data_IF_410799023321
#
_entry.id   IF_410799023321
#
_cell.length_a   1.000
_cell.length_b   1.000
_cell.length_c   1.000
_cell.angle_alpha   90.00
_cell.angle_beta   90.00
_cell.angle_gamma   90.00
#
_symmetry.space_group_name_H-M   'P 1'
#
loop_
_entity.id
_entity.type
_entity.pdbx_description
1 polymer ?
#
# COMPACT_ATOMS: atom_id res chain seq x y z
N UNK A 1 71.41 37.67 29.58
CA UNK A 1 70.78 36.69 28.35
C UNK A 1 70.09 36.28 29.20
N UNK A 2 69.50 36.05 30.55
CA UNK A 2 68.20 35.31 31.64
C UNK A 2 67.01 35.86 31.30
N UNK A 3 66.78 37.23 30.84
CA UNK A 3 65.79 38.00 31.50
C UNK A 3 65.17 38.26 29.76
N UNK A 4 65.59 37.72 28.56
CA UNK A 4 64.82 37.53 27.58
C UNK A 4 63.95 36.29 27.31
N UNK A 5 64.85 35.35 27.73
CA UNK A 5 64.09 34.25 27.50
C UNK A 5 62.35 34.02 28.49
N UNK A 6 62.42 34.95 29.77
CA UNK A 6 61.24 34.76 30.89
C UNK A 6 60.35 35.81 29.84
N UNK A 7 60.42 36.80 29.68
CA UNK A 7 59.28 37.75 29.22
C UNK A 7 59.17 37.17 28.11
N UNK A 8 59.56 36.06 26.90
CA UNK A 8 59.10 35.29 25.52
C UNK A 8 58.39 34.49 26.41
N UNK A 9 58.94 33.47 27.08
CA UNK A 9 57.77 32.35 27.45
C UNK A 9 56.64 32.71 28.23
N UNK A 10 56.48 33.68 29.09
CA UNK A 10 55.31 34.32 30.36
C UNK A 10 54.55 35.08 28.42
N UNK A 11 54.91 35.30 27.57
CA UNK A 11 54.05 36.20 26.56
C UNK A 11 53.46 35.06 25.82
N UNK A 12 54.20 33.49 25.38
CA UNK A 12 54.05 32.53 24.60
C UNK A 12 52.83 31.18 26.00
N UNK A 13 53.06 31.65 27.30
CA UNK A 13 52.10 30.95 27.79
C UNK A 13 50.63 31.59 27.89
N UNK A 14 51.02 33.15 28.00
CA UNK A 14 49.98 33.82 28.18
C UNK A 14 48.84 33.91 26.83
N UNK A 15 49.29 33.71 25.39
CA UNK A 15 48.65 33.31 24.31
C UNK A 15 48.27 32.13 24.02
N UNK A 16 49.25 31.29 24.91
CA UNK A 16 48.21 29.39 24.75
C UNK A 16 46.81 29.91 25.98
N UNK A 17 47.30 30.18 26.90
CA UNK A 17 46.08 30.67 27.85
C UNK A 17 45.03 31.03 27.41
N UNK A 18 44.94 32.21 26.47
CA UNK A 18 43.92 33.18 25.46
C UNK A 18 43.80 31.65 24.37
N UNK A 19 44.46 31.08 24.14
CA UNK A 19 43.79 30.27 22.73
C UNK A 19 43.62 28.92 23.53
N UNK A 20 43.66 28.34 24.81
CA UNK A 20 42.42 27.67 25.47
C UNK A 20 41.03 28.27 26.09
N UNK A 21 41.46 29.41 26.56
CA UNK A 21 39.97 30.26 26.75
C UNK A 21 39.10 30.20 25.60
N UNK A 22 39.29 30.43 24.83
CA UNK A 22 38.19 30.22 23.49
C UNK A 22 37.94 28.78 23.35
N UNK A 23 36.92 28.35 24.39
CA UNK A 23 36.48 27.29 24.59
C UNK A 23 35.54 26.96 23.36
N UNK A 24 35.94 26.38 22.59
CA UNK A 24 34.46 26.22 21.37
C UNK A 24 33.41 25.72 22.50
N UNK A 25 32.53 26.72 22.36
CA UNK A 25 31.64 26.41 23.03
C UNK A 25 30.51 25.93 22.09
N UNK A 26 31.19 24.16 21.71
CA UNK A 26 29.93 23.58 21.37
C UNK A 26 28.62 23.43 21.35
N UNK A 27 27.47 24.11 21.48
CA UNK A 27 26.52 23.89 22.33
C UNK A 27 25.82 22.71 21.34
N UNK A 28 25.38 21.45 22.08
CA UNK A 28 24.92 20.42 21.75
C UNK A 28 23.76 21.43 21.28
N UNK A 29 23.60 19.90 20.15
CA UNK A 29 22.41 20.53 19.22
C UNK A 29 21.17 19.54 19.10
N UNK A 30 19.53 20.06 19.43
CA UNK A 30 18.77 19.35 19.03
C UNK A 30 18.66 19.08 17.67
N UNK A 31 18.91 17.02 17.39
CA UNK A 31 18.77 16.60 16.43
C UNK A 31 17.61 15.56 16.34
N UNK A 32 17.10 14.89 15.02
CA UNK A 32 15.68 14.48 14.78
C UNK A 32 15.94 13.75 13.68
N UNK A 33 15.33 12.89 13.29
CA UNK A 33 14.74 12.61 11.56
C UNK A 33 13.06 12.46 11.96
N UNK A 34 12.79 13.16 10.97
CA UNK A 34 10.80 12.93 10.77
C UNK A 34 10.77 11.98 9.76
N UNK A 35 9.70 11.03 9.78
CA UNK A 35 10.14 9.96 8.70
C UNK A 35 8.37 9.49 8.48
N UNK A 36 8.27 8.50 7.37
CA UNK A 36 6.72 7.48 6.99
C UNK A 36 6.59 6.43 7.94
N UNK A 37 6.05 7.01 9.15
CA UNK A 37 5.63 5.68 10.30
C UNK A 37 4.92 4.67 9.68
N UNK A 38 4.80 3.59 8.88
CA UNK A 38 3.83 2.50 8.07
C UNK A 38 2.57 2.08 9.25
N UNK A 39 3.81 1.24 10.74
CA UNK A 39 3.20 0.72 11.29
C UNK A 39 2.71 1.43 12.42
N UNK A 40 2.92 2.65 12.93
CA UNK A 40 2.40 3.56 13.74
C UNK A 40 2.97 3.97 15.36
N UNK A 41 3.97 3.09 15.19
CA UNK A 41 4.23 2.98 16.99
C UNK A 41 5.70 4.26 17.61
N UNK A 42 5.73 5.15 16.08
CA UNK A 42 6.55 6.21 16.36
C UNK A 42 8.07 6.27 16.67
N UNK A 43 8.22 4.90 16.55
CA UNK A 43 9.53 4.44 16.21
C UNK A 43 10.57 4.02 15.00
N UNK A 44 11.55 5.29 14.04
CA UNK A 44 11.56 4.83 13.09
C UNK A 44 12.29 3.55 13.10
N UNK A 45 11.99 2.38 12.07
CA UNK A 45 12.26 1.40 11.18
C UNK A 45 12.55 1.07 10.02
N UNK A 46 13.63 -0.06 10.00
CA UNK A 46 13.89 -0.17 8.75
C UNK A 46 12.59 -0.61 7.54
N UNK A 47 13.10 0.13 6.13
CA UNK A 47 11.93 0.22 5.49
C UNK A 47 10.84 1.39 5.60
N UNK A 48 10.97 2.31 6.92
CA UNK A 48 10.75 3.81 6.64
C UNK A 48 11.23 4.71 6.53
N UNK A 49 10.67 5.62 5.54
CA UNK A 49 11.69 6.26 4.74
C UNK A 49 11.90 7.70 5.70
N UNK A 50 12.50 8.54 5.50
CA UNK A 50 12.72 9.89 5.64
C UNK A 50 11.96 10.53 5.58
N UNK A 51 11.58 11.46 5.57
CA UNK A 51 10.74 12.51 5.30
C UNK A 51 11.38 14.07 5.19
N UNK A 52 11.13 14.22 3.73
CA UNK A 52 12.14 15.73 3.34
C UNK A 52 11.01 17.21 3.41
N UNK A 53 11.44 18.10 3.36
CA UNK A 53 10.71 19.51 3.66
C UNK A 53 9.80 20.06 4.61
N UNK A 54 9.77 18.90 6.21
CA UNK A 54 9.14 18.87 7.22
C UNK A 54 9.91 20.55 7.96
N UNK A 55 8.96 20.91 8.29
CA UNK A 55 9.31 22.56 9.07
C UNK A 55 9.53 22.29 10.35
N UNK A 56 10.24 22.77 10.93
CA UNK A 56 10.68 22.60 12.27
C UNK A 56 10.54 24.03 13.07
N UNK A 57 10.57 24.00 13.89
CA UNK A 57 10.11 25.88 14.54
C UNK A 57 10.62 25.06 16.06
N UNK A 58 11.52 26.52 16.49
CA UNK A 58 11.95 25.85 17.98
C UNK A 58 11.86 27.45 18.81
N UNK A 59 10.96 27.28 19.85
CA UNK A 59 10.19 28.17 20.67
C UNK A 59 10.82 28.73 21.67
N UNK A 60 11.32 29.32 22.38
CA UNK A 60 11.64 29.80 24.03
C UNK A 60 10.15 30.39 24.62
N UNK A 61 10.46 29.85 25.46
CA UNK A 61 9.50 30.29 26.76
C UNK A 61 9.57 31.77 26.98
N UNK A 62 8.62 32.42 26.82
CA UNK A 62 9.06 34.21 27.86
C UNK A 62 7.55 34.47 28.26
N UNK A 63 8.13 34.99 29.93
CA UNK A 63 7.48 35.06 30.99
C UNK A 63 6.27 36.08 30.41
N UNK A 64 5.52 35.89 30.78
CA UNK A 64 3.77 36.44 31.08
C UNK A 64 3.88 37.88 31.13
N UNK A 65 3.27 38.51 29.85
CA UNK A 65 2.71 38.90 29.30
C UNK A 65 3.07 38.84 28.05
N UNK A 66 4.23 37.94 27.89
CA UNK A 66 4.85 37.80 26.52
C UNK A 66 4.49 36.69 25.63
N UNK A 67 4.44 36.11 24.47
CA UNK A 67 4.62 35.21 23.39
C UNK A 67 5.29 34.42 23.32
N UNK A 68 5.69 33.17 23.40
CA UNK A 68 6.42 32.71 22.94
C UNK A 68 7.81 33.38 22.02
N UNK A 69 9.01 32.93 21.95
CA UNK A 69 9.63 33.52 21.27
C UNK A 69 9.96 32.65 19.81
N UNK A 70 10.15 32.71 18.60
CA UNK A 70 11.03 32.06 18.01
C UNK A 70 12.32 32.00 17.77
N UNK A 71 13.13 31.00 18.11
CA UNK A 71 14.62 31.08 18.37
C UNK A 71 15.69 30.37 17.15
N UNK A 72 14.83 29.26 16.69
CA UNK A 72 15.34 28.78 15.44
C UNK A 72 14.14 27.90 14.50
N UNK A 73 14.72 27.88 13.68
CA UNK A 73 13.92 26.87 12.61
C UNK A 73 14.75 26.37 11.44
N UNK A 74 14.20 25.42 10.80
CA UNK A 74 14.97 24.28 9.63
C UNK A 74 13.98 23.68 8.83
N UNK A 75 14.21 22.85 8.17
CA UNK A 75 13.30 22.13 7.32
C UNK A 75 13.98 20.46 7.45
N UNK A 76 13.65 19.39 6.93
CA UNK A 76 14.50 18.08 7.47
C UNK A 76 15.21 17.66 5.93
N UNK A 77 16.00 17.24 5.75
CA UNK A 77 16.24 16.96 4.33
C UNK A 77 15.84 15.50 3.67
N UNK A 78 16.44 15.36 2.44
CA UNK A 78 15.94 14.44 1.61
C UNK A 78 15.89 13.26 2.57
N UNK A 79 16.31 12.60 3.84
CA UNK A 79 16.71 11.40 4.58
C UNK A 79 15.66 11.74 5.62
N UNK A 80 15.48 12.81 5.76
CA UNK A 80 14.31 13.20 6.85
C UNK A 80 14.92 13.98 8.29
N UNK A 81 16.28 13.94 8.11
CA UNK A 81 17.04 14.69 9.14
C UNK A 81 16.92 15.99 9.66
N UNK A 82 16.94 16.37 10.51
CA UNK A 82 16.96 17.76 10.98
C UNK A 82 18.69 18.59 11.82
N UNK A 83 18.73 19.43 12.03
CA UNK A 83 19.31 20.08 13.13
C UNK A 83 18.44 21.44 13.68
N UNK A 84 18.42 21.64 15.16
CA UNK A 84 17.78 22.82 15.19
C UNK A 84 19.13 23.60 16.36
N UNK A 85 19.48 24.52 15.97
CA UNK A 85 20.79 25.38 16.45
C UNK A 85 20.27 26.51 17.34
N UNK A 86 19.24 26.44 18.72
CA UNK A 86 18.71 27.26 19.27
C UNK A 86 19.85 27.78 20.46
N UNK A 87 19.89 29.15 20.38
CA UNK A 87 20.74 29.94 21.54
C UNK A 87 20.44 29.54 23.16
N UNK A 88 19.08 29.41 23.46
CA UNK A 88 18.65 28.73 24.66
C UNK A 88 17.86 27.55 24.66
N UNK A 89 17.39 26.94 25.79
CA UNK A 89 16.78 25.87 26.21
C UNK A 89 16.23 25.91 27.64
N UNK A 90 14.84 25.50 27.60
CA UNK A 90 14.21 24.44 26.52
C UNK A 90 13.70 25.20 25.80
N UNK A 91 13.38 24.53 24.29
CA UNK A 91 12.36 24.80 23.24
C UNK A 91 11.23 24.26 23.57
N UNK A 92 10.05 24.61 23.00
CA UNK A 92 8.84 23.88 22.49
C UNK A 92 9.58 23.64 20.71
N UNK A 93 9.63 22.61 20.37
CA UNK A 93 9.51 22.05 18.86
C UNK A 93 8.37 22.07 17.81
N UNK A 94 7.75 22.54 16.97
CA UNK A 94 6.61 22.61 16.37
C UNK A 94 6.53 22.11 15.03
N UNK A 95 6.59 20.79 14.51
CA UNK A 95 6.69 20.22 13.24
C UNK A 95 5.26 20.54 12.70
N UNK A 96 5.38 20.92 11.47
CA UNK A 96 4.56 21.68 10.53
C UNK A 96 4.63 20.69 9.06
N UNK A 97 3.63 20.07 8.52
CA UNK A 97 3.86 19.22 7.47
C UNK A 97 3.21 19.92 6.64
N UNK A 98 4.00 20.32 5.76
CA UNK A 98 3.55 21.19 4.44
C UNK A 98 2.54 20.51 2.93
N UNK A 99 1.68 21.88 2.84
CA UNK A 99 0.90 21.35 1.55
C UNK A 99 1.63 21.19 0.56
N UNK A 100 1.07 20.23 -0.63
CA UNK A 100 1.01 20.04 -1.84
C UNK A 100 2.91 19.66 -2.18
N UNK A 101 3.10 19.36 -1.42
CA UNK A 101 4.99 18.41 -1.62
C UNK A 101 4.61 16.69 -1.74
N UNK A 102 5.00 16.37 -2.92
CA UNK A 102 5.84 15.42 -3.06
C UNK A 102 4.31 14.10 -1.93
N UNK A 103 2.88 14.57 -2.17
CA UNK A 103 2.00 13.52 -1.93
C UNK A 103 1.40 13.93 -0.55
N UNK A 104 1.98 15.01 -0.01
CA UNK A 104 2.07 15.29 1.82
C UNK A 104 1.12 16.37 1.68
N UNK A 105 -0.05 15.93 2.37
CA UNK A 105 -1.16 17.14 3.03
C UNK A 105 -1.74 17.01 4.56
N UNK A 106 -1.54 18.48 5.10
CA UNK A 106 -1.83 18.11 6.34
C UNK A 106 -3.26 17.61 6.70
N UNK A 107 -3.99 17.55 5.74
CA UNK A 107 -5.30 17.01 5.71
C UNK A 107 -5.45 15.41 5.49
N UNK A 108 -4.27 14.95 5.60
CA UNK A 108 -4.11 13.22 4.87
C UNK A 108 -3.34 12.93 5.89
N UNK A 109 -2.19 13.29 6.04
CA UNK A 109 -0.57 12.73 6.47
C UNK A 109 -0.86 13.85 8.22
N UNK A 110 -0.95 12.58 9.38
CA UNK A 110 -1.15 13.21 10.72
C UNK A 110 -0.04 12.46 11.53
N UNK A 111 0.80 13.67 12.66
CA UNK A 111 1.53 12.29 13.70
C UNK A 111 1.20 11.43 13.98
N UNK A 112 2.19 10.38 14.22
CA UNK A 112 1.66 8.91 14.51
C UNK A 112 0.81 8.53 15.48
N UNK A 113 0.62 7.18 15.94
CA UNK A 113 -0.31 6.83 16.83
C UNK A 113 -0.48 6.78 18.10
N UNK A 114 0.60 6.96 18.14
CA UNK A 114 1.33 6.76 19.81
C UNK A 114 0.96 4.98 20.07
N UNK A 115 1.56 4.30 19.50
CA UNK A 115 1.05 3.02 19.94
C UNK A 115 1.90 2.35 20.50
N UNK A 116 3.41 2.95 21.64
CA UNK A 116 4.23 2.38 21.98
C UNK A 116 4.62 3.39 22.91
N UNK A 117 4.06 2.78 24.38
CA UNK A 117 4.28 3.48 25.64
C UNK A 117 5.89 4.07 25.62
N UNK A 118 6.00 5.63 25.95
CA UNK A 118 6.94 6.45 26.46
C UNK A 118 7.53 7.03 25.10
N UNK A 119 7.28 7.04 24.14
CA UNK A 119 7.81 7.47 22.72
C UNK A 119 6.54 9.00 22.67
N UNK A 120 7.39 10.18 22.31
CA UNK A 120 6.81 10.93 21.90
C UNK A 120 6.63 11.32 20.68
N UNK A 121 5.55 10.97 20.25
CA UNK A 121 4.35 11.30 18.61
C UNK A 121 4.25 12.17 18.37
N UNK A 122 4.46 13.53 19.39
CA UNK A 122 3.60 14.82 18.95
C UNK A 122 3.85 16.06 17.97
N UNK A 123 2.95 16.81 17.26
CA UNK A 123 3.33 17.49 16.31
C UNK A 123 4.39 18.59 17.45
N UNK A 124 3.92 18.47 18.48
CA UNK A 124 4.91 19.43 19.61
C UNK A 124 5.38 18.72 20.62
N UNK A 125 6.76 19.32 20.77
CA UNK A 125 7.79 18.30 21.81
C UNK A 125 8.68 19.68 22.51
N UNK A 126 8.90 18.86 24.07
CA UNK A 126 9.80 20.04 24.42
C UNK A 126 10.93 19.09 24.69
N UNK A 127 12.09 20.38 24.28
CA UNK A 127 13.40 19.96 23.90
C UNK A 127 14.58 20.48 24.73
N UNK A 128 15.63 19.55 25.23
CA UNK A 128 16.33 20.23 25.91
C UNK A 128 17.62 19.66 24.87
N UNK A 129 19.20 20.48 25.65
CA UNK A 129 20.16 20.52 24.47
C UNK A 129 21.25 19.19 24.60
N UNK A 130 21.21 19.35 23.25
CA UNK A 130 21.84 17.60 22.95
C UNK A 130 21.06 16.62 22.90
N UNK A 131 19.19 17.05 23.04
CA UNK A 131 18.55 15.68 22.93
C UNK A 131 17.54 15.35 21.24
N UNK A 132 17.70 14.27 20.68
CA UNK A 132 17.50 13.48 19.39
C UNK A 132 15.75 13.52 19.94
N UNK A 133 14.66 14.24 19.03
CA UNK A 133 13.62 14.25 19.16
C UNK A 133 13.09 13.77 17.63
N UNK A 134 12.50 12.47 17.74
CA UNK A 134 11.49 12.00 16.31
C UNK A 134 10.85 12.48 15.82
N UNK A 135 9.82 12.64 14.73
CA UNK A 135 8.60 12.49 14.79
C UNK A 135 8.36 11.60 13.42
N UNK A 136 7.30 10.56 13.80
CA UNK A 136 6.59 9.61 12.91
C UNK A 136 5.63 10.85 12.27
N UNK A 137 5.53 10.40 10.99
CA UNK A 137 4.06 10.82 10.19
C UNK A 137 3.38 9.95 9.71
N UNK A 138 2.31 9.28 9.91
CA UNK A 138 1.30 8.11 9.21
C UNK A 138 0.33 8.83 8.24
N UNK A 139 0.20 8.42 7.40
CA UNK A 139 -0.93 8.72 6.51
C UNK A 139 -1.75 7.22 6.70
N UNK A 140 -3.00 7.51 7.86
CA UNK A 140 -3.79 6.36 8.12
C UNK A 140 -4.69 5.55 6.93
N UNK A 141 -4.43 5.52 5.34
CA UNK A 141 -4.97 4.69 4.49
C UNK A 141 -3.48 3.67 4.21
N UNK A 142 -2.52 3.89 4.63
CA UNK A 142 -1.05 3.46 4.50
C UNK A 142 -0.83 2.29 5.44
N UNK A 143 -1.63 2.20 6.16
CA UNK A 143 -1.47 1.58 7.88
C UNK A 143 -2.47 0.36 7.57
N UNK A 144 -1.85 -0.33 8.36
CA UNK A 144 -2.29 -1.86 8.42
C UNK A 144 -2.26 -2.40 10.24
N UNK A 145 -2.96 -2.35 11.00
CA UNK A 145 -2.93 -2.73 12.39
C UNK A 145 -2.88 -4.35 12.46
N UNK A 146 -3.03 -4.63 11.47
CA UNK A 146 -2.97 -6.49 11.68
C UNK A 146 -1.50 -6.67 10.80
N UNK A 147 -0.85 -7.68 11.82
CA UNK A 147 0.78 -7.60 11.76
C UNK A 147 0.68 -8.90 10.11
N UNK A 148 -0.57 -9.76 9.99
CA UNK A 148 -0.18 -10.58 9.05
C UNK A 148 -2.13 -10.23 7.99
N UNK A 149 -2.02 -8.98 7.57
CA UNK A 149 -2.84 -8.95 6.62
C UNK A 149 -3.59 -10.25 5.82
N UNK A 150 -4.44 -10.64 5.56
CA UNK A 150 -5.51 -10.85 4.26
C UNK A 150 -5.10 -11.06 3.21
N UNK A 151 -4.41 -11.69 2.24
CA UNK A 151 -4.67 -11.36 1.01
C UNK A 151 -5.38 -11.60 -0.17
N UNK A 152 -6.01 -11.38 -0.81
CA UNK A 152 -7.14 -11.92 -2.53
C UNK A 152 -6.10 -11.90 -3.31
N UNK A 153 -6.89 -13.28 -3.94
CA UNK A 153 -5.91 -13.79 -5.22
C UNK A 153 -7.02 -14.11 -6.16
N UNK A 154 -7.55 -13.55 -7.15
CA UNK A 154 -8.37 -14.22 -8.13
C UNK A 154 -7.95 -15.84 -8.70
N UNK A 155 -8.19 -17.36 -9.04
CA UNK A 155 -7.79 -18.18 -9.45
C UNK A 155 -9.20 -18.07 -10.45
N UNK A 156 -8.03 -18.22 -12.27
CA UNK A 156 -8.91 -18.65 -13.10
C UNK A 156 -8.63 -20.08 -13.31
N UNK A 157 -9.78 -20.47 -13.47
CA UNK A 157 -10.36 -22.24 -13.79
C UNK A 157 -10.85 -22.59 -15.36
N UNK A 158 -10.40 -23.18 -16.26
CA UNK A 158 -10.67 -23.36 -17.74
C UNK A 158 -12.07 -24.01 -17.40
N UNK A 159 -13.12 -23.41 -18.29
CA UNK A 159 -14.31 -23.69 -18.63
C UNK A 159 -14.91 -22.88 -18.35
N UNK A 160 -16.58 -23.14 -18.31
CA UNK A 160 -18.11 -22.51 -18.06
C UNK A 160 -18.27 -22.78 -16.60
N UNK A 161 -18.62 -21.61 -15.70
CA UNK A 161 -19.15 -21.61 -14.36
C UNK A 161 -20.15 -21.70 -13.93
N UNK A 162 -21.10 -21.11 -15.04
CA UNK A 162 -22.26 -21.29 -14.96
C UNK A 162 -22.82 -22.37 -15.64
N UNK A 163 -22.42 -23.16 -16.07
CA UNK A 163 -23.01 -24.43 -16.50
C UNK A 163 -22.96 -25.82 -15.19
N UNK A 164 -24.06 -26.72 -14.81
CA UNK A 164 -23.36 -27.77 -13.89
C UNK A 164 -22.48 -28.37 -14.60
N UNK A 165 -21.39 -29.09 -13.84
CA UNK A 165 -20.18 -28.95 -13.54
C UNK A 165 -19.21 -29.38 -12.80
N UNK A 166 -17.84 -29.86 -13.03
CA UNK A 166 -16.42 -30.06 -12.08
C UNK A 166 -16.22 -28.49 -12.05
N UNK A 167 -16.18 -27.57 -13.19
CA UNK A 167 -15.80 -26.28 -13.09
C UNK A 167 -16.63 -25.13 -12.04
N UNK A 168 -17.69 -25.23 -11.83
CA UNK A 168 -18.92 -24.69 -10.93
C UNK A 168 -18.01 -24.18 -10.03
N UNK A 169 -17.70 -25.28 -9.16
CA UNK A 169 -17.38 -25.46 -7.75
C UNK A 169 -15.92 -25.71 -7.56
N UNK A 170 -14.80 -25.06 -8.36
CA UNK A 170 -14.00 -24.47 -8.34
C UNK A 170 -13.48 -23.35 -7.54
N UNK A 171 -12.72 -22.86 -7.02
CA UNK A 171 -12.56 -21.45 -5.99
C UNK A 171 -12.32 -20.60 -7.37
N UNK A 172 -12.98 -19.30 -7.50
CA UNK A 172 -12.46 -17.99 -8.38
C UNK A 172 -11.90 -17.26 -7.18
N UNK A 173 -12.00 -17.38 -6.36
CA UNK A 173 -11.11 -16.30 -5.14
C UNK A 173 -10.54 -17.14 -4.45
N UNK A 174 -9.50 -16.60 -3.52
CA UNK A 174 -9.19 -17.17 -2.54
C UNK A 174 -8.41 -16.31 -1.79
N UNK A 175 -8.10 -16.89 -0.24
CA UNK A 175 -7.86 -15.59 0.90
C UNK A 175 -6.78 -16.30 1.48
N UNK A 176 -5.69 -15.80 2.02
CA UNK A 176 -4.71 -16.11 2.98
C UNK A 176 -4.08 -15.62 3.34
N UNK A 177 -3.78 -15.55 4.97
CA UNK A 177 -2.95 -14.91 5.56
C UNK A 177 -1.00 -14.03 4.50
N UNK A 178 -0.91 -13.27 4.66
CA UNK A 178 0.22 -12.93 4.04
C UNK A 178 1.61 -13.95 4.08
N UNK A 179 1.50 -14.30 5.75
CA UNK A 179 2.93 -15.24 6.09
C UNK A 179 2.14 -16.70 6.47
N UNK A 180 1.46 -16.47 5.26
CA UNK A 180 0.35 -18.17 5.27
C UNK A 180 1.42 -19.31 4.27
N UNK A 181 2.12 -20.60 4.65
CA UNK A 181 2.92 -21.08 3.75
C UNK A 181 2.32 -22.24 3.75
N UNK A 182 2.09 -22.71 2.60
CA UNK A 182 1.88 -24.04 2.49
C UNK A 182 2.39 -24.79 0.72
N UNK A 183 2.04 -25.76 0.21
CA UNK A 183 1.43 -26.31 -1.44
C UNK A 183 0.46 -26.71 -1.67
N UNK A 184 0.32 -25.92 -2.90
CA UNK A 184 -1.33 -26.45 -3.33
C UNK A 184 -0.81 -28.22 -3.39
N UNK A 185 -2.27 -29.14 -3.60
CA UNK A 185 -1.81 -30.38 -3.09
C UNK A 185 -1.85 -30.73 -4.71
N UNK A 186 -2.37 -30.22 -5.73
CA UNK A 186 -1.93 -30.67 -6.95
C UNK A 186 -0.91 -29.99 -7.52
N UNK A 187 0.30 -29.32 -6.75
CA UNK A 187 1.69 -28.95 -7.41
C UNK A 187 2.92 -29.79 -7.44
N UNK A 188 2.73 -30.84 -7.02
CA UNK A 188 3.41 -32.40 -7.52
C UNK A 188 4.80 -32.11 -6.54
N UNK A 189 4.56 -30.98 -5.86
CA UNK A 189 5.98 -30.61 -4.74
C UNK A 189 5.57 -31.03 -3.20
N UNK A 190 4.36 -31.81 -2.83
CA UNK A 190 4.09 -31.93 -1.28
C UNK A 190 4.11 -33.63 -1.24
N UNK A 191 4.46 -33.72 -0.04
CA UNK A 191 4.82 -35.49 0.38
C UNK A 191 3.69 -36.17 1.00
N UNK A 192 2.07 -35.38 0.76
CA UNK A 192 1.10 -35.99 1.16
C UNK A 192 0.70 -35.93 2.54
N UNK A 193 1.81 -35.43 2.89
CA UNK A 193 1.09 -35.08 4.84
C UNK A 193 1.08 -33.29 4.68
N UNK A 194 0.91 -32.95 4.11
CA UNK A 194 0.78 -31.16 4.07
C UNK A 194 -0.73 -30.89 3.81
N UNK A 195 -1.70 -31.45 5.12
CA UNK A 195 -2.97 -31.37 4.76
C UNK A 195 -3.65 -29.92 5.07
N UNK A 196 -2.65 -28.33 4.71
CA UNK A 196 -3.12 -27.49 4.64
C UNK A 196 -2.94 -27.07 3.82
N UNK A 197 -4.15 -26.92 2.97
CA UNK A 197 -4.33 -25.96 1.56
C UNK A 197 -4.65 -24.60 2.66
N UNK A 198 -3.55 -23.65 2.21
CA UNK A 198 -3.14 -22.14 3.03
C UNK A 198 -3.83 -21.30 3.22
N UNK A 199 -5.07 -21.67 2.24
CA UNK A 199 -6.31 -20.57 1.70
C UNK A 199 -7.73 -21.08 2.13
N UNK A 200 -8.54 -19.96 2.55
CA UNK A 200 -9.77 -19.78 2.41
C UNK A 200 -10.46 -19.69 1.11
N UNK A 201 -11.19 -20.66 0.52
CA UNK A 201 -12.34 -20.54 -0.49
C UNK A 201 -12.82 -19.18 -0.11
N UNK A 202 -13.25 -18.04 -0.92
CA UNK A 202 -13.88 -16.79 -0.29
C UNK A 202 -15.18 -16.96 -1.32
N UNK A 203 -15.03 -17.73 -2.95
CA UNK A 203 -16.08 -17.58 -3.98
C UNK A 203 -15.94 -18.39 -4.73
N UNK A 204 -16.53 -19.08 -5.32
CA UNK A 204 -16.64 -20.23 -5.93
C UNK A 204 -16.71 -19.43 -7.58
N UNK A 205 -16.25 -20.46 -8.49
CA UNK A 205 -16.39 -19.76 -10.20
C UNK A 205 -18.07 -19.80 -10.25
N UNK A 206 -18.71 -20.74 -10.30
CA UNK A 206 -19.90 -20.29 -10.47
C UNK A 206 -20.84 -18.71 -9.99
N UNK A 207 -20.01 -17.87 -8.71
CA UNK A 207 -20.49 -16.80 -8.54
C UNK A 207 -19.70 -15.68 -8.56
N UNK A 208 -18.17 -15.77 -9.40
CA UNK A 208 -16.77 -14.33 -10.26
C UNK A 208 -16.95 -15.30 -11.27
N UNK A 209 -16.90 -16.38 -11.66
CA UNK A 209 -16.60 -16.34 -12.86
C UNK A 209 -14.79 -15.92 -13.08
N UNK A 210 -14.45 -15.62 -14.13
CA UNK A 210 -13.20 -14.78 -14.19
C UNK A 210 -13.17 -13.19 -13.87
N UNK A 211 -12.19 -12.83 -12.89
CA UNK A 211 -12.16 -12.18 -11.95
C UNK A 211 -10.71 -11.16 -12.11
N UNK A 212 -10.40 -9.47 -12.43
CA UNK A 212 -8.96 -9.50 -12.04
C UNK A 212 -9.25 -8.30 -11.40
N UNK A 213 -8.26 -7.47 -11.03
CA UNK A 213 -8.02 -5.94 -10.32
C UNK A 213 -9.06 -6.58 -8.97
N UNK A 214 -8.33 -6.42 -7.53
CA UNK A 214 -8.98 -6.53 -6.45
C UNK A 214 -8.40 -5.40 -5.89
N UNK A 215 -9.38 -4.38 -4.85
CA UNK A 215 -9.57 -3.05 -4.35
C UNK A 215 -10.26 -3.64 -3.16
N UNK A 216 -9.69 -2.90 -1.57
CA UNK A 216 -10.57 -3.25 -0.90
C UNK A 216 -10.91 -1.87 0.02
N UNK A 217 -12.09 -1.63 -0.18
CA UNK A 217 -12.88 -0.13 0.27
C UNK A 217 -13.14 -0.59 1.85
N UNK A 218 -11.92 0.50 2.47
CA UNK A 218 -12.49 0.56 4.13
C UNK A 218 -13.43 1.20 4.91
N UNK A 219 -14.49 1.97 4.02
CA UNK A 219 -15.88 2.47 4.16
C UNK A 219 -16.35 1.29 4.39
N UNK A 220 -16.51 0.72 2.88
CA UNK A 220 -17.73 -0.02 2.57
C UNK A 220 -17.94 -1.48 3.20
N UNK A 221 -16.01 -1.78 3.95
CA UNK A 221 -15.91 -3.30 4.59
C UNK A 221 -16.02 -4.12 3.10
N UNK A 222 -15.68 -4.23 1.96
CA UNK A 222 -16.20 -4.85 1.23
C UNK A 222 -14.57 -4.78 0.35
N UNK A 223 -14.09 -5.93 -0.25
CA UNK A 223 -13.56 -6.44 -1.38
C UNK A 223 -14.22 -6.23 -2.46
N UNK A 224 -13.85 -5.65 -3.79
CA UNK A 224 -14.29 -5.37 -4.60
C UNK A 224 -13.60 -5.95 -6.36
N UNK A 225 -14.16 -6.76 -7.54
CA UNK A 225 -13.30 -7.22 -7.90
C UNK A 225 -14.09 -7.31 -9.52
N UNK A 226 -13.65 -6.96 -10.64
CA UNK A 226 -13.86 -6.76 -11.43
C UNK A 226 -13.85 -8.47 -12.68
N UNK A 227 -15.28 -8.49 -13.58
CA UNK A 227 -14.84 -9.66 -14.81
C UNK A 227 -13.48 -9.22 -15.49
N UNK A 228 -12.56 -10.39 -15.98
CA UNK A 228 -11.95 -10.11 -16.66
C UNK A 228 -11.82 -11.03 -17.85
N UNK A 229 -11.62 -10.83 -19.04
CA UNK A 229 -11.59 -11.88 -20.24
C UNK A 229 -10.26 -12.47 -19.70
N UNK A 230 -10.35 -13.72 -19.83
CA UNK A 230 -8.85 -14.69 -20.06
C UNK A 230 -9.79 -15.80 -20.99
N UNK A 231 -8.61 -16.32 -22.12
CA UNK A 231 -8.69 -17.16 -23.31
C UNK A 231 -8.89 -18.65 -22.02
N UNK A 232 -9.87 -19.19 -22.28
CA UNK A 232 -10.55 -20.51 -21.79
C UNK A 232 -11.43 -20.58 -20.85
N UNK A 233 -11.83 -19.53 -20.17
CA UNK A 233 -12.07 -19.24 -18.72
C UNK A 233 -13.08 -18.34 -19.08
N UNK A 234 -14.35 -18.88 -18.16
CA UNK A 234 -15.75 -18.23 -18.48
C UNK A 234 -15.59 -16.81 -17.84
N UNK A 235 -16.49 -16.33 -17.79
CA UNK A 235 -17.30 -15.22 -17.22
C UNK A 235 -18.35 -15.48 -15.98
N UNK A 236 -18.80 -14.59 -15.46
CA UNK A 236 -19.43 -14.62 -13.72
C UNK A 236 -21.09 -14.35 -14.61
N UNK A 237 -21.79 -14.50 -13.74
CA UNK A 237 -22.97 -14.11 -13.94
C UNK A 237 -23.32 -12.91 -14.39
N UNK A 238 -22.44 -11.66 -14.30
CA UNK A 238 -22.59 -10.37 -14.60
C UNK A 238 -21.65 -10.23 -16.20
N UNK A 239 -21.48 -11.62 -16.84
CA UNK A 239 -20.66 -11.42 -18.26
C UNK A 239 -19.84 -10.63 -18.02
N UNK A 240 -19.44 -9.35 -19.43
CA UNK A 240 -18.04 -8.91 -19.14
C UNK A 240 -18.29 -7.58 -18.61
N UNK A 241 -19.18 -6.70 -18.15
CA UNK A 241 -19.68 -5.47 -17.21
C UNK A 241 -19.76 -6.03 -15.70
N UNK A 242 -19.29 -7.39 -15.26
CA UNK A 242 -19.51 -7.57 -14.40
C UNK A 242 -18.98 -6.80 -12.90
N UNK A 243 -18.97 -5.86 -12.15
CA UNK A 243 -18.24 -5.68 -10.89
C UNK A 243 -18.80 -6.57 -9.65
N UNK A 244 -18.42 -7.36 -9.17
CA UNK A 244 -18.33 -8.02 -7.50
C UNK A 244 -17.70 -7.68 -6.61
N UNK A 245 -18.85 -7.63 -5.61
CA UNK A 245 -18.39 -7.49 -4.05
C UNK A 245 -18.05 -8.55 -3.12
N UNK A 246 -17.33 -8.66 -2.31
CA UNK A 246 -17.22 -10.20 -1.54
C UNK A 246 -16.54 -8.90 -0.08
N UNK A 247 -17.01 -10.23 0.95
CA UNK A 247 -17.01 -10.07 2.27
C UNK A 247 -15.17 -10.46 2.42
N UNK A 248 -14.98 -9.25 3.39
CA UNK A 248 -13.11 -9.86 3.79
C UNK A 248 -12.85 -10.59 5.01
N UNK A 249 -14.33 -10.82 5.61
CA UNK A 249 -13.72 -11.79 6.63
C UNK A 249 -14.43 -12.84 6.37
N UNK A 250 -14.23 -14.06 6.99
CA UNK A 250 -15.04 -15.72 6.79
C UNK A 250 -16.45 -15.42 8.21
N UNK A 251 -17.24 -15.76 8.30
CA UNK A 251 -17.51 -17.13 6.97
C UNK A 251 -17.53 -16.42 5.69
N UNK A 252 -17.75 -17.10 4.94
CA UNK A 252 -17.06 -17.18 3.41
C UNK A 252 -18.71 -17.86 2.96
N UNK A 253 -19.65 -17.32 2.77
CA UNK A 253 -20.71 -17.85 2.04
C UNK A 253 -20.90 -18.24 0.42
N UNK A 254 -20.61 -19.37 0.33
CA UNK A 254 -20.36 -19.92 -1.16
C UNK A 254 -21.81 -19.99 -2.24
N UNK A 255 -22.85 -19.52 -1.46
CA UNK A 255 -24.04 -19.26 -1.96
C UNK A 255 -24.23 -18.43 -2.34
N UNK A 256 -24.04 -17.23 -1.85
CA UNK A 256 -24.62 -15.82 -1.49
C UNK A 256 -24.38 -15.18 -3.17
N UNK A 257 -25.14 -14.32 -3.32
CA UNK A 257 -25.34 -13.40 -4.54
C UNK A 257 -23.97 -12.32 -4.27
N UNK A 258 -22.76 -12.38 -4.83
CA UNK A 258 -21.67 -11.45 -5.13
C UNK A 258 -21.93 -10.50 -6.39
N UNK A 259 -23.20 -10.10 -6.69
CA UNK A 259 -23.00 -9.44 -8.20
C UNK A 259 -22.94 -7.73 -7.15
N UNK A 260 -22.83 -6.96 -7.71
CA UNK A 260 -22.51 -5.38 -7.31
C UNK A 260 -23.00 -4.38 -8.03
N UNK A 261 -22.63 -4.62 -9.43
CA UNK A 261 -23.06 -3.65 -10.40
C UNK A 261 -22.52 -4.23 -11.82
N UNK A 262 -23.16 -3.86 -12.60
CA UNK A 262 -22.90 -4.06 -14.03
C UNK A 262 -23.12 -2.91 -14.98
N UNK A 263 -22.08 -2.90 -15.74
CA UNK A 263 -21.42 -1.90 -16.61
C UNK A 263 -22.29 -1.66 -17.90
N UNK A 264 -22.82 -2.73 -17.97
CA UNK A 264 -23.64 -2.89 -19.30
C UNK A 264 -25.12 -2.92 -19.26
N UNK A 265 -25.98 -3.08 -18.27
CA UNK A 265 -27.06 -2.23 -17.01
C UNK A 265 -26.99 -0.94 -16.59
N UNK A 266 -25.82 0.07 -16.76
CA UNK A 266 -25.46 1.27 -16.90
C UNK A 266 -25.25 1.58 -18.01
N UNK A 267 -25.25 1.34 -18.83
CA UNK A 267 -24.81 1.79 -20.79
C UNK A 267 -23.83 1.71 -20.88
N UNK A 268 -22.66 1.09 -20.34
CA UNK A 268 -21.18 1.39 -20.68
C UNK A 268 -21.26 0.15 -20.98
N UNK A 269 -20.85 0.23 -22.38
CA UNK A 269 -20.98 -1.48 -23.23
C UNK A 269 -19.62 -2.03 -22.67
N UNK A 270 -19.49 -2.83 -22.43
CA UNK A 270 -18.83 -3.91 -22.17
C UNK A 270 -18.75 -5.39 -23.19
N UNK A 271 -19.77 -5.84 -23.44
CA UNK A 271 -19.95 -6.68 -24.11
C UNK A 271 -21.55 -6.09 -25.22
N UNK A 272 -21.50 -6.65 -26.69
CA UNK A 272 -23.14 -6.22 -27.32
C UNK A 272 -24.02 -7.70 -26.81
N UNK A 273 -24.58 -6.69 -25.89
CA UNK A 273 -25.95 -7.80 -25.87
C UNK A 273 -27.22 -8.43 -27.01
N UNK A 274 -26.87 -7.48 -27.74
CA UNK A 274 -28.34 -7.17 -28.97
C UNK A 274 -27.40 -7.92 -30.12
N UNK A 275 -26.26 -8.45 -30.80
CA UNK A 275 -25.59 -8.46 -32.08
C UNK A 275 -25.02 -10.18 -31.06
N UNK A 276 -24.96 -11.05 -31.82
CA UNK A 276 -24.82 -12.52 -31.33
C UNK A 276 -23.70 -12.44 -31.67
N UNK A 277 -22.40 -13.01 -31.29
CA UNK A 277 -20.64 -13.08 -31.47
C UNK A 277 -21.47 -14.00 -32.80
N UNK A 278 -20.78 -13.52 -34.04
CA UNK A 278 -20.72 -14.38 -35.18
C UNK A 278 -19.90 -15.40 -35.19
N UNK A 279 -19.44 -16.02 -34.61
CA UNK A 279 -18.63 -17.29 -34.92
C UNK A 279 -19.24 -18.18 -35.98
N UNK A 280 -19.64 -17.62 -36.88
CA UNK A 280 -19.39 -19.22 -38.24
C UNK A 280 -20.21 -18.33 -39.50
N UNK A 281 -19.11 -18.39 -40.83
CA UNK A 281 -19.43 -18.71 -42.02
C UNK A 281 -19.32 -20.46 -41.71
N UNK A 282 -20.27 -21.22 -42.09
CA UNK A 282 -20.60 -22.85 -42.06
C UNK A 282 -19.50 -22.86 -43.51
N UNK A 283 -18.15 -23.74 -42.59
CA UNK A 283 -17.16 -23.98 -43.87
C UNK A 283 -16.08 -23.14 -44.22
N UNK A 284 -15.93 -22.21 -43.43
CA UNK A 284 -14.63 -21.62 -43.32
C UNK A 284 -13.23 -22.25 -42.56
N UNK A 285 -12.26 -22.26 -43.19
CA UNK A 285 -11.21 -22.92 -42.47
C UNK A 285 -10.89 -22.42 -41.95
N UNK A 286 -10.38 -23.39 -40.45
CA UNK A 286 -10.11 -23.02 -38.88
C UNK A 286 -9.09 -21.98 -38.89
N UNK A 287 -8.71 -21.01 -39.73
CA UNK A 287 -7.82 -19.75 -39.52
C UNK A 287 -8.03 -18.47 -39.54
N UNK A 288 -10.34 -18.03 -40.15
CA UNK A 288 -10.15 -16.92 -40.52
C UNK A 288 -10.66 -16.39 -38.47
N UNK A 289 -10.15 -15.27 -38.49
CA UNK A 289 -9.90 -14.57 -37.46
C UNK A 289 -10.61 -13.04 -37.64
N UNK A 290 -11.91 -13.14 -37.50
CA UNK A 290 -12.90 -12.10 -37.66
C UNK A 290 -12.54 -11.32 -36.26
N UNK A 291 -12.65 -9.91 -35.86
CA UNK A 291 -12.63 -9.16 -35.48
C UNK A 291 -14.05 -8.28 -35.02
N UNK A 292 -14.68 -9.45 -33.77
CA UNK A 292 -15.46 -8.26 -33.06
C UNK A 292 -14.95 -7.38 -32.36
N UNK A 293 -16.26 -6.54 -32.05
CA UNK A 293 -15.89 -5.39 -31.23
C UNK A 293 -16.29 -5.40 -29.74
N UNK A 294 -16.44 -6.83 -29.57
CA UNK A 294 -17.61 -7.03 -28.42
C UNK A 294 -17.22 -8.57 -27.74
N UNK A 295 -17.51 -8.59 -26.69
CA UNK A 295 -17.01 -9.74 -25.95
C UNK A 295 -18.05 -10.89 -26.11
N UNK A 296 -17.72 -12.36 -26.50
CA UNK A 296 -18.95 -13.49 -26.72
C UNK A 296 -19.50 -13.97 -25.35
N UNK A 297 -20.54 -14.50 -24.71
CA UNK A 297 -21.13 -15.26 -23.97
C UNK A 297 -20.04 -16.41 -23.84
N UNK A 298 -20.28 -16.74 -22.43
CA UNK A 298 -19.65 -18.17 -22.14
C UNK A 298 -19.80 -19.40 -23.04
N UNK A 299 -21.19 -18.96 -23.65
CA UNK A 299 -21.53 -20.37 -24.97
C UNK A 299 -21.16 -20.13 -26.26
N UNK A 300 -21.40 -18.71 -26.89
CA UNK A 300 -21.08 -18.48 -28.22
C UNK A 300 -19.37 -18.64 -27.99
N UNK A 301 -18.52 -18.84 -26.68
CA UNK A 301 -16.82 -18.48 -27.09
C UNK A 301 -17.09 -20.62 -26.45
N UNK A 302 -17.45 -21.31 -26.79
CA UNK A 302 -18.23 -22.86 -26.64
C UNK A 302 -17.41 -23.68 -25.72
N UNK A 303 -16.99 -22.69 -24.63
CA UNK A 303 -16.58 -23.32 -23.41
C UNK A 303 -17.72 -24.32 -22.49
N UNK A 304 -16.64 -25.50 -22.55
CA UNK A 304 -16.72 -26.71 -21.71
C UNK A 304 -17.28 -26.46 -20.36
N UNK A 305 -18.29 -27.17 -19.50
CA UNK A 305 -18.23 -27.50 -17.56
C UNK A 305 -17.88 -28.14 -17.14
N UNK A 306 -16.68 -29.06 -18.18
CA UNK A 306 -15.75 -29.70 -17.62
C UNK A 306 -14.39 -29.30 -18.17
N UNK A 307 -13.52 -29.08 -17.12
CA UNK A 307 -12.06 -28.16 -16.86
C UNK A 307 -11.33 -28.88 -17.67
N UNK A 308 -11.28 -30.38 -17.41
CA UNK A 308 -10.70 -31.09 -18.65
C UNK A 308 -10.57 -31.76 -19.61
N UNK A 309 -12.16 -30.76 -20.24
CA UNK A 309 -11.97 -31.28 -21.71
C UNK A 309 -11.44 -29.88 -22.15
N UNK A 310 -10.90 -30.03 -23.76
CA UNK A 310 -10.29 -28.72 -24.32
C UNK A 310 -11.52 -28.04 -24.85
N UNK A 311 -11.41 -26.68 -24.61
CA UNK A 311 -12.44 -25.59 -25.10
C UNK A 311 -11.79 -24.97 -26.19
N UNK A 312 -12.66 -24.56 -27.25
CA UNK A 312 -11.92 -24.04 -28.64
C UNK A 312 -12.55 -22.50 -28.00
N UNK A 313 -11.95 -21.79 -27.62
CA UNK A 313 -12.24 -20.30 -27.43
C UNK A 313 -11.17 -19.27 -28.50
N UNK A 314 -11.61 -19.17 -29.87
CA UNK A 314 -11.55 -18.10 -30.93
C UNK A 314 -11.38 -17.04 -30.84
N UNK A 315 -13.53 -16.69 -30.07
CA UNK A 315 -13.52 -15.70 -29.44
C UNK A 315 -12.48 -14.39 -28.70
N UNK A 316 -12.07 -15.17 -27.89
CA UNK A 316 -11.09 -14.50 -26.65
C UNK A 316 -9.69 -14.33 -27.27
N UNK A 317 -9.44 -15.35 -28.16
CA UNK A 317 -8.07 -15.00 -29.19
C UNK A 317 -8.03 -13.74 -29.84
N UNK A 318 -9.45 -13.26 -30.82
CA UNK A 318 -9.37 -12.33 -31.22
C UNK A 318 -9.55 -10.95 -30.55
N UNK A 319 -9.91 -10.73 -29.46
CA UNK A 319 -9.52 -9.57 -28.21
C UNK A 319 -8.87 -9.46 -27.41
N UNK A 320 -7.50 -10.34 -27.49
CA UNK A 320 -6.30 -9.91 -26.82
C UNK A 320 -5.76 -8.68 -27.47
N UNK A 321 -5.35 -7.86 -26.31
CA UNK A 321 -5.10 -6.28 -27.15
C UNK A 321 -5.78 -5.49 -28.02
N UNK A 322 -7.09 -5.72 -28.29
CA UNK A 322 -7.53 -5.19 -29.08
C UNK A 322 -9.03 -4.27 -28.72
N UNK A 323 -9.59 -5.09 -27.64
CA UNK A 323 -10.77 -4.04 -26.30
C UNK A 323 -10.29 -2.95 -25.88
#
# INVERSE_FOLDING_TARGET
MKNYYFTRLLKLSSAILFILCFSIIANAQVTGTVFKDFNGDGVKQAGEPGKDRIEVYAYSNVALPGKDALVAQTTTDANGNYTINSPVYPVRLEFIIPDGFCNMASDQDYPSANLTPGINTSEVQIAENGETHNFGIVYPPDFATEDNPRVFLPRFTSGNGLLPGSTANTPAMVSFHYKDKGVAPNSGRGTGTDDNVPFDTVALYSQLGTVHGVAYSRQAKKVFTAAFLKRHAGLGPLGGGGIYWLDPEPPYDLNANLNFMDLDDLGIATSDETSPYTDNPPGSSALTVTFSPVIGTNVERGLSPDRTQPSHDRAAYTQIGKL
#
